data_IF_521009568437
#
_entry.id   IF_521009568437
#
_cell.length_a   1.000
_cell.length_b   1.000
_cell.length_c   1.000
_cell.angle_alpha   90.00
_cell.angle_beta   90.00
_cell.angle_gamma   90.00
#
_symmetry.space_group_name_H-M   'P 1'
#
loop_
_entity.id
_entity.type
_entity.pdbx_description
1 polymer ?
#
# COMPACT_ATOMS: atom_id res chain seq x y z
N UNK A 1 -65.09 37.11 -3.77
CA UNK A 1 -64.26 36.99 -4.06
C UNK A 1 -63.01 36.87 -2.73
N UNK A 2 -61.79 35.41 -3.32
CA UNK A 2 -61.23 35.17 -2.82
C UNK A 2 -59.75 35.55 -2.46
N UNK A 3 -59.63 35.98 -0.91
CA UNK A 3 -58.21 37.20 -0.31
C UNK A 3 -57.27 35.69 -0.81
N UNK A 4 -55.83 35.82 -1.95
CA UNK A 4 -55.00 35.40 -1.35
C UNK A 4 -53.89 35.57 -0.45
N UNK A 5 -53.82 34.73 0.58
CA UNK A 5 -52.91 34.76 1.64
C UNK A 5 -51.81 34.99 0.67
N UNK A 6 -50.93 36.31 1.23
CA UNK A 6 -49.46 36.32 0.44
C UNK A 6 -48.89 35.19 1.70
N UNK A 7 -47.72 34.46 1.14
CA UNK A 7 -47.21 33.86 1.90
C UNK A 7 -45.80 34.82 2.64
N UNK A 8 -45.65 34.20 4.14
CA UNK A 8 -44.09 35.13 4.67
C UNK A 8 -43.33 35.37 3.50
N UNK A 9 -42.53 36.18 3.86
CA UNK A 9 -40.89 36.65 2.76
C UNK A 9 -39.99 35.28 3.57
N UNK A 10 -40.13 35.19 4.78
CA UNK A 10 -39.27 34.16 5.31
C UNK A 10 -39.22 32.86 5.07
N UNK A 11 -40.79 32.20 4.60
CA UNK A 11 -40.17 30.94 3.87
C UNK A 11 -39.69 31.11 2.54
N UNK A 12 -39.94 32.09 1.84
CA UNK A 12 -39.17 32.09 0.21
C UNK A 12 -37.75 32.26 0.23
N UNK A 13 -37.28 33.06 1.71
CA UNK A 13 -35.83 33.48 1.86
C UNK A 13 -35.18 32.27 2.24
N UNK A 14 -36.15 30.98 3.05
CA UNK A 14 -35.69 29.74 3.35
C UNK A 14 -35.74 28.83 2.42
N UNK A 15 -36.92 28.52 1.40
CA UNK A 15 -36.59 27.88 0.43
C UNK A 15 -35.25 28.47 -0.67
N UNK A 16 -35.31 29.69 -1.13
CA UNK A 16 -33.90 29.96 -1.80
C UNK A 16 -32.72 29.46 -0.97
N UNK A 17 -32.11 29.56 0.41
CA UNK A 17 -31.38 29.38 1.36
C UNK A 17 -30.91 27.71 1.31
N UNK A 18 -31.89 27.02 1.29
CA UNK A 18 -32.01 25.28 0.77
C UNK A 18 -31.98 25.23 -0.44
N UNK A 19 -32.17 25.69 -1.48
CA UNK A 19 -31.82 25.23 -2.72
C UNK A 19 -30.80 25.98 -3.57
N UNK A 20 -30.20 27.14 -2.41
CA UNK A 20 -28.75 27.52 -2.78
C UNK A 20 -27.81 26.85 -1.47
N UNK A 21 -27.87 26.09 -0.70
CA UNK A 21 -26.93 24.93 -0.25
C UNK A 21 -27.44 23.11 -0.86
N UNK A 22 -28.68 22.92 -1.32
CA UNK A 22 -28.17 21.52 -2.27
C UNK A 22 -27.45 21.80 -3.45
N UNK A 23 -26.88 22.87 -4.23
CA UNK A 23 -26.56 23.34 -5.34
C UNK A 23 -24.58 22.64 -5.36
N UNK A 24 -24.45 23.13 -3.66
CA UNK A 24 -23.21 22.34 -3.54
C UNK A 24 -23.20 20.76 -3.40
N UNK A 25 -24.21 20.07 -3.49
CA UNK A 25 -24.11 18.66 -3.86
C UNK A 25 -24.15 18.36 -5.03
N UNK A 26 -23.43 18.87 -6.05
CA UNK A 26 -23.49 18.18 -7.38
C UNK A 26 -23.03 17.08 -7.75
N UNK A 27 -23.32 15.85 -7.40
CA UNK A 27 -22.84 14.65 -7.20
C UNK A 27 -23.24 13.96 -8.29
N UNK A 28 -21.96 14.10 -9.67
CA UNK A 28 -21.68 13.65 -11.10
C UNK A 28 -21.32 14.43 -11.52
N UNK A 29 -20.50 15.52 -10.95
CA UNK A 29 -19.51 16.65 -12.06
C UNK A 29 -18.74 15.81 -12.27
N UNK A 30 -17.97 15.33 -13.50
CA UNK A 30 -16.45 14.78 -13.81
C UNK A 30 -15.58 15.53 -13.74
N UNK A 31 -15.53 16.74 -13.88
CA UNK A 31 -14.25 17.40 -12.85
C UNK A 31 -14.05 17.50 -11.02
N UNK A 32 -14.68 16.50 -10.90
CA UNK A 32 -15.09 16.28 -9.14
C UNK A 32 -15.55 15.08 -8.52
N UNK A 33 -14.58 14.05 -9.18
CA UNK A 33 -15.03 12.66 -8.88
C UNK A 33 -15.21 12.70 -7.36
N UNK A 34 -16.23 11.90 -7.06
CA UNK A 34 -17.11 11.32 -5.69
C UNK A 34 -15.69 10.53 -4.98
N UNK A 35 -15.04 11.40 -3.94
CA UNK A 35 -14.08 10.38 -3.47
C UNK A 35 -14.77 9.35 -2.60
N UNK A 36 -14.68 8.04 -3.11
CA UNK A 36 -14.95 7.03 -2.68
C UNK A 36 -14.18 5.70 -2.73
N UNK A 37 -12.81 6.24 -2.15
CA UNK A 37 -11.42 5.28 -2.16
C UNK A 37 -11.63 5.17 -0.10
N UNK A 38 -12.48 4.04 0.32
CA UNK A 38 -12.73 3.08 0.94
C UNK A 38 -10.71 3.34 1.81
N UNK A 39 -10.68 3.69 2.83
CA UNK A 39 -8.92 3.70 2.47
C UNK A 39 -8.92 2.58 3.98
N UNK A 40 -8.04 1.72 4.21
CA UNK A 40 -7.16 1.18 5.60
C UNK A 40 -6.30 1.93 5.84
N UNK A 41 -6.51 2.53 7.23
CA UNK A 41 -5.22 2.75 8.30
C UNK A 41 -4.30 1.76 8.33
N UNK A 42 -3.12 2.29 8.19
CA UNK A 42 -1.86 1.56 8.49
C UNK A 42 -1.45 1.51 10.31
N UNK A 43 -1.45 0.03 10.69
CA UNK A 43 -0.95 0.53 12.14
C UNK A 43 1.12 0.35 11.68
N UNK A 44 1.29 1.55 12.39
CA UNK A 44 2.76 1.93 11.99
C UNK A 44 3.62 1.54 12.63
N UNK A 45 3.32 0.93 13.93
CA UNK A 45 3.91 0.38 14.69
C UNK A 45 4.27 -1.15 14.03
N UNK A 46 2.89 -2.06 14.08
CA UNK A 46 2.87 -3.26 13.73
C UNK A 46 3.73 -3.45 12.12
N UNK A 47 3.25 -2.32 11.32
CA UNK A 47 4.36 -1.88 10.22
C UNK A 47 5.41 -2.25 10.24
N UNK A 48 6.57 -1.13 11.33
CA UNK A 48 7.48 -1.29 11.30
C UNK A 48 7.95 -2.76 11.80
N UNK A 49 6.87 -3.36 12.96
CA UNK A 49 8.04 -4.41 13.02
C UNK A 49 7.86 -5.53 11.90
N UNK A 50 6.72 -5.14 11.39
CA UNK A 50 6.34 -6.58 10.39
C UNK A 50 7.46 -6.62 9.22
N UNK A 51 7.80 -5.19 8.52
CA UNK A 51 9.08 -4.95 7.81
C UNK A 51 10.15 -5.55 7.99
N UNK A 52 10.73 -5.06 9.50
CA UNK A 52 11.84 -5.54 10.18
C UNK A 52 12.12 -7.07 10.76
N UNK A 53 11.29 -7.23 11.11
CA UNK A 53 10.65 -8.31 11.58
C UNK A 53 10.87 -10.11 10.55
N UNK A 54 9.93 -9.60 9.37
CA UNK A 54 9.78 -10.79 8.62
C UNK A 54 11.55 -10.77 7.64
N UNK A 55 12.28 -10.19 7.20
CA UNK A 55 13.50 -10.85 7.08
C UNK A 55 14.08 -11.17 7.74
N UNK A 56 13.99 -10.96 9.36
CA UNK A 56 15.05 -11.59 10.69
C UNK A 56 14.98 -12.94 10.80
N UNK A 57 13.42 -13.20 10.98
CA UNK A 57 12.75 -14.58 11.41
C UNK A 57 12.76 -14.46 10.25
N UNK A 58 12.48 -15.02 8.96
CA UNK A 58 13.07 -16.03 7.77
C UNK A 58 14.34 -16.09 7.85
N UNK A 59 15.19 -15.53 8.44
CA UNK A 59 16.74 -15.52 8.28
C UNK A 59 16.99 -16.74 9.47
N UNK A 60 16.75 -16.08 10.40
CA UNK A 60 16.75 -17.31 11.89
C UNK A 60 16.08 -18.41 11.44
N UNK A 61 14.91 -18.68 11.18
CA UNK A 61 14.55 -19.50 11.10
C UNK A 61 14.48 -20.78 9.57
N UNK A 62 15.17 -19.77 8.83
CA UNK A 62 14.60 -20.82 6.97
C UNK A 62 16.06 -21.51 6.70
N UNK A 63 17.11 -21.40 7.23
CA UNK A 63 18.67 -21.75 6.46
C UNK A 63 19.98 -21.65 7.36
N UNK A 64 20.65 -22.11 7.00
CA UNK A 64 21.82 -22.43 7.90
C UNK A 64 22.28 -20.84 8.18
N UNK A 65 22.68 -20.17 9.35
CA UNK A 65 22.99 -18.90 10.19
C UNK A 65 23.62 -17.75 8.77
N UNK A 66 24.21 -18.38 8.00
CA UNK A 66 25.29 -17.71 6.89
C UNK A 66 24.57 -16.72 6.27
N UNK A 67 23.70 -17.96 5.11
CA UNK A 67 23.39 -17.22 3.78
C UNK A 67 22.48 -15.99 3.88
N UNK A 68 21.11 -16.51 5.42
CA UNK A 68 20.62 -15.33 5.50
C UNK A 68 20.76 -13.97 5.75
N UNK A 69 21.63 -13.61 6.38
CA UNK A 69 22.72 -12.42 7.23
C UNK A 69 22.98 -11.70 5.84
N UNK A 70 23.88 -12.52 4.79
CA UNK A 70 24.15 -11.84 3.88
C UNK A 70 22.81 -11.13 2.58
N UNK A 71 21.86 -12.15 2.62
CA UNK A 71 21.00 -11.71 1.67
C UNK A 71 19.84 -10.72 2.22
N UNK A 72 19.99 -10.69 3.74
CA UNK A 72 19.60 -9.75 4.63
C UNK A 72 20.46 -8.43 4.47
N UNK A 73 21.41 -8.21 4.64
CA UNK A 73 22.89 -6.93 4.13
C UNK A 73 22.12 -6.65 3.07
N UNK A 74 22.42 -7.63 1.89
CA UNK A 74 22.47 -6.98 0.97
C UNK A 74 21.19 -6.57 0.20
N UNK A 75 20.11 -7.58 0.21
CA UNK A 75 18.98 -7.30 -0.28
C UNK A 75 18.03 -6.12 0.80
N UNK A 76 18.66 -6.01 1.88
CA UNK A 76 17.82 -5.17 2.78
C UNK A 76 17.35 -3.33 2.60
N UNK A 77 18.89 -2.81 1.79
CA UNK A 77 18.90 -1.48 1.49
C UNK A 77 17.77 -1.38 0.14
N UNK A 78 17.87 -2.20 -0.50
CA UNK A 78 16.61 -2.27 -1.89
C UNK A 78 15.35 -2.34 -1.50
N UNK A 79 14.75 -3.34 -0.29
CA UNK A 79 13.71 -3.63 0.05
C UNK A 79 13.35 -2.38 1.10
N UNK A 80 13.81 -1.68 1.98
CA UNK A 80 14.02 -0.41 2.27
C UNK A 80 13.70 0.61 1.73
N UNK A 81 14.64 1.04 0.27
CA UNK A 81 14.50 1.99 -0.34
C UNK A 81 13.56 2.10 -1.18
N UNK A 82 12.74 0.46 -2.05
CA UNK A 82 11.82 0.47 -2.75
C UNK A 82 10.12 0.10 -2.39
N UNK A 83 10.92 -1.59 -0.77
CA UNK A 83 9.58 -2.48 -0.80
C UNK A 83 9.19 -1.30 0.23
N UNK A 84 9.20 -1.06 1.19
CA UNK A 84 8.51 -0.18 2.04
C UNK A 84 7.82 0.62 1.21
N UNK A 85 8.43 1.92 0.76
CA UNK A 85 7.33 2.96 -0.48
C UNK A 85 5.84 2.57 -0.86
N UNK A 86 6.76 1.81 -1.80
CA UNK A 86 5.78 0.66 -2.43
C UNK A 86 4.57 -0.27 -1.41
N UNK A 87 4.65 -0.80 -0.73
CA UNK A 87 3.68 -1.18 0.81
C UNK A 87 2.98 -0.03 1.40
N UNK A 88 3.53 1.07 1.47
CA UNK A 88 2.57 2.21 2.36
C UNK A 88 2.18 3.00 1.10
N UNK A 89 2.15 3.00 -0.07
CA UNK A 89 0.89 3.55 -1.47
C UNK A 89 0.37 2.28 -1.69
N UNK A 90 0.32 1.12 -1.48
CA UNK A 90 -0.62 -0.34 -2.08
C UNK A 90 -1.63 -0.39 -0.90
N UNK A 91 -0.90 -0.38 0.36
CA UNK A 91 -1.83 -0.80 1.53
C UNK A 91 -2.93 -0.30 1.81
N UNK A 92 -3.12 0.95 1.81
CA UNK A 92 -4.14 1.83 2.32
C UNK A 92 -4.78 1.54 1.04
N UNK A 93 -5.21 0.98 0.02
CA UNK A 93 -6.15 0.70 -0.84
C UNK A 93 -6.85 -0.49 -0.86
N UNK A 94 -5.97 -1.64 -0.30
CA UNK A 94 -6.06 -3.06 -0.56
C UNK A 94 -6.00 -3.43 1.43
N UNK A 95 -6.99 -4.04 1.74
CA UNK A 95 -6.16 -5.11 2.66
C UNK A 95 -5.37 -6.33 2.10
N UNK A 96 -4.32 -6.27 2.40
CA UNK A 96 -3.53 -7.51 1.80
C UNK A 96 -3.67 -8.83 2.83
N UNK A 97 -4.33 -9.84 2.53
CA UNK A 97 -3.49 -11.29 3.46
C UNK A 97 -2.22 -11.85 3.21
N UNK A 98 -1.18 -12.43 4.21
CA UNK A 98 -0.06 -12.68 4.19
C UNK A 98 0.25 -13.50 2.81
N UNK A 99 -0.26 -14.04 1.63
CA UNK A 99 -0.39 -14.52 0.45
C UNK A 99 -0.35 -13.03 -0.65
N UNK A 100 -1.05 -11.79 -0.28
CA UNK A 100 -1.08 -11.04 -0.99
C UNK A 100 0.28 -9.78 -0.62
N UNK A 101 1.03 -10.31 0.76
CA UNK A 101 2.19 -9.76 0.89
C UNK A 101 3.02 -10.00 0.25
N UNK A 102 3.10 -11.34 -0.09
CA UNK A 102 4.40 -12.11 -1.27
C UNK A 102 3.76 -11.87 -2.32
N UNK A 103 2.80 -11.73 -2.71
CA UNK A 103 3.12 -11.46 -4.60
C UNK A 103 3.50 -10.13 -4.44
N UNK A 104 2.94 -9.07 -3.77
CA UNK A 104 3.38 -7.77 -3.81
C UNK A 104 5.08 -8.05 -3.64
N UNK A 105 5.62 -8.19 -3.15
CA UNK A 105 6.83 -8.77 -2.73
C UNK A 105 7.37 -9.31 -3.75
N UNK A 106 6.60 -10.57 -4.07
CA UNK A 106 7.38 -10.73 -5.46
C UNK A 106 7.58 -9.86 -7.11
N UNK A 107 6.30 -9.33 -7.27
CA UNK A 107 6.09 -8.41 -8.16
C UNK A 107 6.91 -7.22 -8.30
N UNK A 108 6.96 -6.63 -7.15
CA UNK A 108 8.07 -5.25 -6.60
C UNK A 108 9.44 -6.00 -6.84
N UNK A 109 10.21 -7.14 -6.40
CA UNK A 109 11.47 -7.27 -6.62
C UNK A 109 11.58 -7.69 -8.07
N UNK A 110 10.65 -8.36 -8.67
CA UNK A 110 10.62 -9.10 -10.00
C UNK A 110 10.84 -7.54 -10.99
N UNK A 111 9.91 -6.80 -10.81
CA UNK A 111 9.89 -5.37 -11.49
C UNK A 111 11.42 -4.57 -11.16
N UNK A 112 12.15 -4.70 -10.15
CA UNK A 112 13.07 -3.49 -9.93
C UNK A 112 14.24 -4.37 -10.35
N UNK A 113 14.46 -5.48 -10.69
CA UNK A 113 15.47 -6.56 -10.63
C UNK A 113 15.64 -6.43 -12.21
N UNK A 114 14.63 -7.03 -12.87
CA UNK A 114 14.02 -6.78 -14.44
C UNK A 114 14.60 -5.67 -14.94
N UNK A 115 14.38 -4.18 -14.47
CA UNK A 115 14.41 -3.32 -14.85
C UNK A 115 16.78 -3.21 -14.29
N UNK A 116 17.07 -3.40 -13.39
CA UNK A 116 18.03 -3.62 -13.19
C UNK A 116 18.85 -4.11 -14.52
N UNK A 117 18.20 -5.10 -14.83
CA UNK A 117 19.15 -5.73 -15.52
C UNK A 117 19.11 -5.66 -16.99
N UNK A 118 18.35 -5.06 -17.25
CA UNK A 118 17.81 -4.35 -19.24
C UNK A 118 18.94 -3.09 -18.67
N UNK A 119 18.82 -2.50 -17.73
CA UNK A 119 19.42 -0.94 -17.72
C UNK A 119 21.13 -1.58 -17.91
N UNK A 120 21.54 -2.61 -16.96
CA UNK A 120 23.20 -3.19 -17.15
C UNK A 120 23.51 -3.72 -18.26
N UNK A 121 22.49 -4.26 -19.19
CA UNK A 121 22.76 -4.88 -20.45
C UNK A 121 22.30 -3.62 -21.81
N UNK A 122 22.02 -2.76 -21.53
CA UNK A 122 21.61 -1.44 -22.29
C UNK A 122 23.10 -0.46 -22.06
N UNK A 123 23.39 -0.93 -20.95
CA UNK A 123 24.75 0.48 -20.89
C UNK A 123 26.19 -0.47 -20.88
N UNK A 124 26.12 -2.23 -21.47
CA UNK A 124 27.39 -2.69 -21.24
C UNK A 124 27.98 -2.71 -19.88
N UNK A 125 27.67 -3.30 -19.08
CA UNK A 125 27.60 -3.21 -17.52
C UNK A 125 27.76 -4.57 -17.33
N UNK A 126 28.32 -5.09 -16.24
CA UNK A 126 28.06 -6.85 -15.70
C UNK A 126 26.71 -6.86 -15.23
N UNK A 127 26.21 -8.65 -15.66
CA UNK A 127 24.64 -9.00 -15.25
C UNK A 127 24.71 -9.49 -14.50
N UNK A 128 26.03 -10.30 -13.95
CA UNK A 128 26.25 -11.65 -13.45
C UNK A 128 25.52 -11.58 -11.46
N UNK A 129 26.16 -10.24 -11.23
CA UNK A 129 25.81 -9.91 -10.00
C UNK A 129 24.11 -9.74 -9.60
N UNK A 130 23.45 -8.81 -10.74
CA UNK A 130 21.95 -8.60 -10.71
C UNK A 130 21.27 -9.70 -10.99
N UNK A 131 21.80 -10.68 -12.13
CA UNK A 131 20.90 -12.48 -11.94
C UNK A 131 20.94 -12.69 -11.27
N UNK A 132 22.02 -13.06 -10.02
CA UNK A 132 22.10 -14.02 -9.16
C UNK A 132 20.82 -13.55 -7.96
N UNK A 133 20.82 -11.76 -7.45
CA UNK A 133 19.99 -11.47 -7.28
C UNK A 133 18.71 -11.66 -7.59
N UNK A 134 18.37 -11.36 -8.91
CA UNK A 134 17.02 -11.73 -9.42
C UNK A 134 16.80 -13.17 -9.15
N UNK A 135 17.24 -13.99 -9.27
CA UNK A 135 17.21 -15.40 -9.17
C UNK A 135 16.55 -16.05 -7.52
N UNK A 136 17.63 -15.44 -6.79
CA UNK A 136 17.77 -15.92 -5.16
C UNK A 136 16.66 -15.30 -4.76
N UNK A 137 16.17 -14.04 -4.98
CA UNK A 137 14.85 -13.11 -4.38
C UNK A 137 13.99 -13.08 -5.14
N UNK A 138 13.41 -14.10 -6.38
CA UNK A 138 12.44 -14.69 -6.58
C UNK A 138 11.79 -15.82 -5.32
N UNK A 139 12.33 -16.65 -4.72
CA UNK A 139 12.45 -17.28 -3.60
C UNK A 139 12.15 -16.60 -1.91
N UNK A 140 13.26 -15.69 -2.02
CA UNK A 140 12.87 -14.95 -0.82
C UNK A 140 12.43 -14.11 -0.26
N UNK A 141 11.88 -13.34 -1.57
CA UNK A 141 11.49 -12.00 -2.12
C UNK A 141 9.80 -12.36 -0.79
N UNK A 142 8.94 -13.40 -1.77
CA UNK A 142 7.36 -13.58 -1.31
C UNK A 142 7.41 -14.04 -0.02
N UNK A 143 8.90 -14.85 0.46
CA UNK A 143 8.69 -15.47 1.59
C UNK A 143 8.72 -14.75 2.63
N UNK A 144 9.74 -13.41 2.59
CA UNK A 144 10.02 -12.49 3.25
C UNK A 144 8.61 -11.34 3.17
N UNK A 145 7.82 -11.13 2.56
CA UNK A 145 6.58 -10.88 2.27
C UNK A 145 5.39 -11.86 3.00
N UNK A 146 5.67 -13.01 2.69
CA UNK A 146 4.76 -13.89 3.76
C UNK A 146 4.44 -13.81 5.01
N UNK A 147 6.40 -13.77 5.89
CA UNK A 147 6.73 -13.61 7.31
C UNK A 147 5.97 -12.41 7.63
N UNK A 148 6.36 -11.71 7.01
CA UNK A 148 5.97 -10.09 7.15
C UNK A 148 4.81 -9.64 7.12
N UNK A 149 3.56 -10.36 6.16
CA UNK A 149 2.38 -10.21 6.42
C UNK A 149 1.57 -10.88 7.35
N UNK A 150 1.87 -12.20 7.75
CA UNK A 150 1.79 -12.58 9.10
C UNK A 150 1.70 -11.79 10.39
N UNK A 151 3.03 -11.20 10.47
CA UNK A 151 3.37 -10.50 11.52
C UNK A 151 2.95 -9.21 11.75
N UNK A 152 2.73 -8.59 10.41
CA UNK A 152 1.71 -7.48 10.63
C UNK A 152 0.32 -8.07 10.74
N UNK A 153 -0.44 -8.90 10.33
CA UNK A 153 -2.13 -9.68 11.03
C UNK A 153 -1.85 -10.14 12.68
N UNK A 154 -1.05 -10.62 13.54
CA UNK A 154 -0.92 -10.72 14.16
C UNK A 154 -0.79 -9.84 15.50
N UNK A 155 -0.08 -8.71 14.45
CA UNK A 155 0.65 -7.17 15.64
C UNK A 155 -0.61 -6.20 15.16
N UNK A 156 -1.48 -6.49 14.11
CA UNK A 156 -2.43 -5.02 13.69
C UNK A 156 -3.67 -5.37 15.09
N UNK A 157 -3.53 -3.30 15.55
CA UNK A 157 -4.50 -3.51 16.64
C UNK A 157 -6.05 -3.38 16.02
N UNK A 158 -7.04 -3.56 16.96
CA UNK A 158 -8.41 -3.39 16.07
C UNK A 158 -8.82 -2.13 15.74
N UNK A 159 -8.85 -1.13 16.01
CA UNK A 159 -8.23 0.47 15.78
C UNK A 159 -7.96 -0.01 14.56
N UNK A 160 -6.96 0.05 14.23
CA UNK A 160 -6.40 -0.35 12.68
C UNK A 160 -6.95 -0.61 11.70
N UNK A 161 -8.35 -1.86 12.27
CA UNK A 161 -9.09 -2.74 11.07
C UNK A 161 -10.14 -2.29 10.50
N UNK A 162 -10.01 -0.50 10.82
CA UNK A 162 -11.78 0.03 10.09
C UNK A 162 -10.91 0.76 9.11
N UNK A 163 -11.99 1.06 8.06
CA UNK A 163 -12.25 1.50 6.91
C UNK A 163 -12.63 3.23 6.79
N UNK A 164 -11.58 4.31 6.25
CA UNK A 164 -12.29 5.29 6.49
C UNK A 164 -12.77 5.68 4.79
#
# INVERSE_FOLDING_TARGET
>A
MSAGLQRPWWKKFCEEISLMTEITAITGCPLFPRAHAKRHLIDPVAFGIAMAGGPLLTGTLGFPLILPVIAAALGGPVYLAVGVPVMLIVMPLHRYSASGWAGLALIVHAAVFLTILTLSEAMGASTELPAIFFIFGLVFAPLWGAVSGLLYRWLERDFYKQTI
#
